data_IF_265115725096
#
_entry.id   IF_265115725096
#
_cell.length_a   1.000
_cell.length_b   1.000
_cell.length_c   1.000
_cell.angle_alpha   90.00
_cell.angle_beta   90.00
_cell.angle_gamma   90.00
#
_symmetry.space_group_name_H-M   'P 1'
#
loop_
_entity.id
_entity.type
_entity.pdbx_description
1 polymer ?
#
# COMPACT_ATOMS: atom_id res chain seq x y z
N UNK A 1 16.22 -14.37 -17.66
CA UNK A 1 15.57 -15.26 -15.82
C UNK A 1 14.20 -14.92 -16.18
N UNK A 2 13.60 -15.87 -15.58
CA UNK A 2 11.87 -15.74 -15.68
C UNK A 2 11.62 -15.84 -14.52
N UNK A 3 10.39 -15.06 -13.77
CA UNK A 3 9.94 -15.48 -12.35
C UNK A 3 8.06 -15.82 -12.94
N UNK A 4 8.29 -16.19 -11.95
CA UNK A 4 6.31 -16.79 -11.70
C UNK A 4 5.56 -15.62 -10.52
N UNK A 5 5.11 -14.87 -10.95
CA UNK A 5 4.48 -13.85 -9.45
C UNK A 5 3.25 -14.39 -9.61
N UNK A 6 3.04 -14.74 -7.98
CA UNK A 6 1.69 -14.94 -7.17
C UNK A 6 1.42 -14.74 -6.60
N UNK A 7 0.15 -13.69 -6.65
CA UNK A 7 -0.38 -12.50 -6.34
C UNK A 7 -1.94 -13.77 -5.21
N UNK A 8 -1.96 -13.03 -4.04
CA UNK A 8 -3.06 -13.52 -3.59
C UNK A 8 -4.07 -12.53 -3.02
N UNK A 9 -4.30 -11.58 -3.22
CA UNK A 9 -5.17 -10.05 -3.39
C UNK A 9 -5.91 -10.61 -4.49
N UNK A 10 -7.07 -10.52 -4.20
CA UNK A 10 -8.44 -10.47 -4.76
C UNK A 10 -8.53 -9.19 -6.38
N UNK A 11 -8.72 -9.23 -7.32
CA UNK A 11 -8.41 -8.22 -8.35
C UNK A 11 -9.42 -7.14 -7.91
N UNK A 12 -9.29 -5.77 -7.74
CA UNK A 12 -10.33 -4.85 -7.87
C UNK A 12 -11.15 -4.81 -8.79
N UNK A 13 -12.42 -4.09 -8.32
CA UNK A 13 -13.41 -4.14 -9.47
C UNK A 13 -13.02 -3.16 -10.91
N UNK A 14 -12.25 -2.28 -10.60
CA UNK A 14 -11.60 -1.41 -11.36
C UNK A 14 -10.21 -1.69 -11.13
N UNK A 15 -10.05 -1.88 -12.89
CA UNK A 15 -8.50 -2.51 -13.19
C UNK A 15 -7.83 -1.42 -13.11
N UNK A 16 -6.46 -1.58 -12.69
CA UNK A 16 -5.20 -0.49 -12.73
C UNK A 16 -5.56 0.29 -11.25
N UNK A 17 -6.07 -0.46 -10.38
CA UNK A 17 -6.32 0.77 -9.00
C UNK A 17 -5.82 0.21 -8.22
N UNK A 18 -5.10 -0.99 -8.08
CA UNK A 18 -4.33 -1.66 -6.87
C UNK A 18 -3.05 -1.46 -7.44
N UNK A 19 -2.38 -1.38 -5.99
CA UNK A 19 -0.92 -1.08 -5.92
C UNK A 19 0.06 -2.36 -6.35
N UNK A 20 -0.19 -3.27 -5.47
CA UNK A 20 0.23 -4.74 -5.66
C UNK A 20 0.08 -4.59 -6.73
N UNK A 21 -0.79 -4.85 -7.96
CA UNK A 21 -0.80 -5.31 -9.33
C UNK A 21 -0.18 -3.91 -10.12
N UNK A 22 0.08 -3.33 -9.50
CA UNK A 22 0.74 -2.31 -10.49
C UNK A 22 2.39 -2.33 -10.09
N UNK A 23 2.86 -2.66 -9.52
CA UNK A 23 4.43 -3.30 -8.73
C UNK A 23 4.83 -4.97 -9.46
N UNK A 24 3.81 -5.58 -9.09
CA UNK A 24 4.06 -6.91 -10.08
C UNK A 24 4.31 -6.40 -11.64
N UNK A 25 3.46 -5.63 -12.13
CA UNK A 25 3.40 -5.52 -13.90
C UNK A 25 5.20 -4.69 -13.84
N UNK A 26 5.51 -4.35 -13.30
CA UNK A 26 6.19 -3.33 -13.66
C UNK A 26 7.68 -4.73 -13.53
N UNK A 27 7.65 -5.14 -12.26
CA UNK A 27 8.41 -6.43 -12.11
C UNK A 27 8.31 -7.56 -13.01
N UNK A 28 7.21 -7.47 -13.64
CA UNK A 28 7.06 -8.73 -14.64
C UNK A 28 7.62 -8.18 -16.48
N UNK A 29 7.23 -7.05 -16.21
CA UNK A 29 8.19 -6.64 -17.61
C UNK A 29 9.20 -6.13 -17.47
N UNK A 30 10.20 -6.08 -16.45
CA UNK A 30 11.37 -5.97 -16.11
C UNK A 30 12.69 -7.45 -15.85
N UNK A 31 11.81 -8.77 -15.66
CA UNK A 31 12.33 -9.56 -15.44
C UNK A 31 11.61 -11.15 -16.18
N UNK A 32 11.26 -10.54 -17.70
CA UNK A 32 10.74 -11.41 -18.44
C UNK A 32 9.30 -12.44 -17.66
N UNK A 33 8.55 -12.21 -16.75
CA UNK A 33 8.09 -12.77 -15.84
C UNK A 33 6.29 -13.07 -16.29
N UNK A 34 6.14 -14.22 -15.53
CA UNK A 34 4.54 -14.61 -15.84
C UNK A 34 3.93 -14.17 -14.26
N UNK A 35 2.80 -13.55 -14.45
CA UNK A 35 1.74 -13.54 -12.89
C UNK A 35 0.73 -14.02 -13.26
N UNK A 36 0.30 -14.76 -12.34
CA UNK A 36 -0.81 -15.78 -11.62
C UNK A 36 -1.79 -15.35 -10.38
N UNK A 37 -2.93 -15.22 -10.61
CA UNK A 37 -3.56 -14.47 -9.22
C UNK A 37 -4.05 -15.81 -8.81
N UNK A 38 -3.91 -16.31 -7.34
CA UNK A 38 -4.24 -17.26 -6.41
C UNK A 38 -5.45 -17.31 -6.24
N UNK A 39 -6.25 -15.68 -6.16
CA UNK A 39 -7.52 -15.20 -5.38
C UNK A 39 -8.34 -15.81 -6.77
N UNK A 40 -9.38 -16.89 -6.32
CA UNK A 40 -10.84 -16.91 -7.60
C UNK A 40 -11.58 -15.61 -7.43
N UNK A 41 -11.85 -15.83 -8.53
CA UNK A 41 -12.59 -14.23 -8.97
C UNK A 41 -14.21 -14.46 -7.77
N UNK A 42 -14.04 -13.35 -6.66
CA UNK A 42 -15.03 -13.33 -5.51
C UNK A 42 -16.38 -12.91 -6.08
N UNK A 43 -17.11 -14.42 -5.38
CA UNK A 43 -18.74 -14.29 -5.58
C UNK A 43 -19.04 -13.42 -4.15
N UNK A 44 -19.84 -12.81 -4.65
CA UNK A 44 -20.42 -12.09 -3.32
C UNK A 44 -20.98 -12.57 -2.42
N UNK A 45 -21.17 -12.27 -1.09
CA UNK A 45 -21.62 -13.59 0.11
C UNK A 45 -20.92 -14.79 0.32
N UNK A 46 -19.60 -15.17 -0.50
CA UNK A 46 -19.12 -16.55 0.33
C UNK A 46 -17.69 -16.21 0.04
N UNK A 47 -16.89 -16.23 1.24
CA UNK A 47 -15.60 -16.32 1.70
C UNK A 47 -14.60 -17.25 1.34
N UNK A 48 -14.04 -17.32 0.42
CA UNK A 48 -13.22 -18.69 -0.19
C UNK A 48 -12.22 -18.65 1.00
N UNK A 49 -12.04 -19.85 1.65
CA UNK A 49 -11.29 -20.78 2.39
C UNK A 49 -9.57 -20.38 2.12
N UNK A 50 -9.17 -19.65 2.88
CA UNK A 50 -7.73 -19.29 2.90
C UNK A 50 -6.47 -20.93 2.60
N UNK A 51 -7.36 -21.68 3.21
CA UNK A 51 -7.06 -22.90 3.13
C UNK A 51 -6.87 -23.68 1.82
N UNK A 52 -7.48 -23.34 0.96
CA UNK A 52 -7.37 -23.99 -0.41
C UNK A 52 -7.31 -22.48 -1.73
N UNK A 53 -6.07 -21.77 -0.87
CA UNK A 53 -5.87 -20.87 -1.89
C UNK A 53 -4.78 -21.35 -2.84
N UNK A 54 -5.44 -20.95 -4.59
CA UNK A 54 -3.91 -21.64 -5.08
C UNK A 54 -4.03 -22.92 -5.41
N UNK A 55 -4.72 -23.68 -4.74
CA UNK A 55 -4.55 -25.19 -4.97
C UNK A 55 -5.41 -25.74 -6.07
N UNK A 56 -6.63 -24.59 -6.68
CA UNK A 56 -6.87 -24.61 -7.60
C UNK A 56 -6.58 -25.11 -9.25
N UNK A 57 -5.00 -24.03 -8.98
CA UNK A 57 -4.50 -23.11 -10.33
C UNK A 57 -3.24 -23.92 -10.15
N UNK A 58 -2.88 -25.20 -9.26
CA UNK A 58 -1.51 -26.16 -9.38
C UNK A 58 -1.45 -27.02 -10.90
N UNK A 59 -2.45 -27.01 -12.08
CA UNK A 59 -1.64 -27.51 -12.97
C UNK A 59 -0.70 -26.23 -13.93
N UNK A 60 -1.58 -25.16 -13.56
CA UNK A 60 -1.06 -23.91 -14.60
C UNK A 60 0.02 -23.26 -13.75
N UNK A 61 0.36 -23.51 -12.61
CA UNK A 61 1.43 -22.99 -11.72
C UNK A 61 2.45 -24.21 -12.11
N UNK A 62 2.49 -25.66 -12.41
CA UNK A 62 3.20 -26.61 -12.61
C UNK A 62 4.00 -26.27 -13.87
N UNK A 63 2.71 -25.95 -15.29
CA UNK A 63 3.18 -25.54 -16.59
C UNK A 63 3.79 -24.33 -16.89
N UNK A 64 3.77 -23.16 -16.23
CA UNK A 64 4.65 -21.83 -16.06
C UNK A 64 5.75 -21.99 -15.32
N UNK A 65 5.99 -22.54 -14.51
CA UNK A 65 7.20 -22.86 -13.22
C UNK A 65 8.10 -23.59 -14.25
N UNK A 66 8.07 -24.18 -14.93
CA UNK A 66 9.07 -24.98 -16.25
C UNK A 66 9.95 -23.98 -16.56
N UNK A 67 9.44 -22.77 -16.96
CA UNK A 67 9.97 -22.26 -17.48
C UNK A 67 10.44 -20.76 -16.73
N UNK A 68 10.45 -20.85 -15.69
CA UNK A 68 10.62 -19.82 -14.57
C UNK A 68 11.65 -20.45 -13.44
N UNK A 69 12.33 -19.66 -12.92
CA UNK A 69 14.00 -19.67 -12.10
C UNK A 69 13.59 -19.42 -10.83
N UNK A 70 12.40 -18.80 -10.62
CA UNK A 70 12.15 -18.27 -9.37
C UNK A 70 10.29 -18.60 -9.22
N UNK A 71 9.82 -18.74 -8.13
CA UNK A 71 8.23 -18.10 -7.79
C UNK A 71 8.72 -16.79 -6.88
N UNK A 72 8.00 -15.46 -6.76
CA UNK A 72 7.66 -14.60 -6.10
C UNK A 72 5.95 -14.52 -5.76
N UNK A 73 6.30 -15.11 -4.30
CA UNK A 73 4.38 -14.93 -3.84
C UNK A 73 4.19 -13.31 -3.02
N UNK A 74 3.29 -12.72 -3.65
CA UNK A 74 2.75 -11.60 -2.83
C UNK A 74 1.51 -12.15 -1.90
N UNK A 75 1.59 -11.56 -0.98
CA UNK A 75 0.51 -11.79 0.31
C UNK A 75 0.89 -10.59 1.24
N UNK A 76 -0.20 -10.58 2.49
CA UNK A 76 -0.80 -9.22 3.14
C UNK A 76 0.37 -9.91 4.07
N UNK A 77 0.05 -10.90 4.74
CA UNK A 77 0.89 -11.12 6.00
C UNK A 77 1.54 -12.33 5.84
N UNK A 78 2.48 -13.07 6.77
CA UNK A 78 3.48 -13.94 6.40
C UNK A 78 2.59 -15.09 6.97
N UNK A 79 1.90 -16.24 5.91
CA UNK A 79 0.91 -17.06 6.40
C UNK A 79 1.44 -18.32 5.76
N UNK A 80 1.20 -19.40 5.87
CA UNK A 80 1.75 -21.02 5.07
C UNK A 80 0.04 -21.19 4.44
N UNK A 81 -0.17 -20.99 3.07
CA UNK A 81 -1.34 -21.56 2.44
C UNK A 81 -0.84 -22.73 1.44
N UNK A 82 -1.72 -24.12 1.51
CA UNK A 82 -1.03 -25.38 1.00
C UNK A 82 -0.24 -25.33 0.02
N UNK A 83 -0.57 -24.19 -1.27
CA UNK A 83 -0.13 -24.38 -2.64
C UNK A 83 1.30 -24.00 -2.33
N UNK A 84 1.77 -23.55 -1.47
CA UNK A 84 3.38 -23.38 -1.46
C UNK A 84 3.98 -24.80 -0.90
N UNK A 85 3.42 -25.93 -0.53
CA UNK A 85 4.22 -26.82 -0.37
C UNK A 85 4.46 -27.78 -1.70
N UNK A 86 3.67 -26.91 -2.73
CA UNK A 86 3.25 -28.06 -3.90
C UNK A 86 4.44 -26.95 -4.95
N UNK A 87 5.39 -25.62 -4.62
CA UNK A 87 5.93 -24.84 -5.87
C UNK A 87 7.59 -26.05 -5.52
N UNK A 88 8.05 -26.09 -6.94
CA UNK A 88 8.77 -26.52 -7.00
C UNK A 88 10.55 -25.84 -7.25
N UNK A 89 10.49 -24.56 -7.47
CA UNK A 89 11.58 -23.47 -7.83
C UNK A 89 11.62 -22.66 -6.19
N UNK A 90 12.94 -21.71 -5.90
CA UNK A 90 12.97 -21.87 -4.57
C UNK A 90 12.04 -20.42 -4.89
N UNK A 91 11.44 -20.15 -3.86
CA UNK A 91 10.28 -18.69 -3.15
C UNK A 91 10.64 -17.52 -2.45
N UNK A 92 10.79 -16.52 -3.07
CA UNK A 92 10.39 -15.19 -2.36
C UNK A 92 9.53 -15.15 -2.32
N UNK A 93 9.21 -14.59 -0.91
CA UNK A 93 8.26 -14.25 -0.27
C UNK A 93 7.62 -12.39 0.28
N UNK A 94 7.20 -12.05 -0.73
CA UNK A 94 6.63 -10.25 -0.37
C UNK A 94 5.33 -9.95 0.59
N UNK A 95 5.37 -9.58 2.02
CA UNK A 95 4.57 -9.21 3.13
C UNK A 95 4.57 -7.98 2.64
N UNK A 96 3.03 -8.04 2.44
CA UNK A 96 2.69 -6.34 1.61
C UNK A 96 1.93 -5.69 3.06
N UNK A 97 1.65 -5.99 4.02
CA UNK A 97 1.28 -5.01 4.86
C UNK A 97 2.12 -5.16 6.33
N UNK A 98 2.04 -5.03 7.59
CA UNK A 98 2.85 -5.49 8.45
C UNK A 98 3.16 -6.69 9.10
N UNK A 99 4.38 -7.24 9.31
CA UNK A 99 4.51 -8.51 9.59
C UNK A 99 3.62 -8.36 11.79
N UNK A 100 2.89 -9.26 11.68
CA UNK A 100 2.56 -9.44 13.04
C UNK A 100 3.91 -9.61 14.01
N UNK A 101 3.09 -8.71 15.56
CA UNK A 101 4.12 -8.76 16.71
C UNK A 101 4.65 -10.01 17.04
N UNK A 102 3.45 -11.11 16.65
CA UNK A 102 3.49 -12.35 17.64
C UNK A 102 3.74 -13.43 16.72
N UNK A 103 4.92 -14.42 16.69
CA UNK A 103 5.18 -15.35 16.25
C UNK A 103 4.08 -16.10 15.59
N UNK A 104 4.49 -16.63 14.29
CA UNK A 104 3.76 -17.42 13.57
C UNK A 104 3.54 -19.16 14.43
N UNK A 105 2.63 -20.11 14.59
CA UNK A 105 2.87 -21.08 15.30
C UNK A 105 4.13 -22.50 14.53
N UNK A 106 3.78 -21.66 13.45
CA UNK A 106 4.76 -22.46 12.13
C UNK A 106 5.75 -21.72 11.56
N UNK A 107 6.51 -21.71 11.97
CA UNK A 107 7.61 -20.49 11.84
C UNK A 107 8.74 -21.15 10.74
N UNK A 108 9.23 -22.24 11.08
CA UNK A 108 9.56 -23.19 10.61
C UNK A 108 9.91 -23.38 8.92
N UNK A 109 8.79 -22.89 7.95
CA UNK A 109 8.58 -22.53 6.95
C UNK A 109 9.17 -21.65 6.45
N UNK A 110 9.17 -20.18 6.90
CA UNK A 110 9.46 -19.10 6.65
C UNK A 110 10.94 -19.15 6.53
N UNK A 111 11.83 -20.00 7.07
CA UNK A 111 13.09 -20.12 7.18
C UNK A 111 13.62 -21.27 5.79
N UNK A 112 12.88 -21.29 5.43
CA UNK A 112 12.96 -22.58 4.21
C UNK A 112 12.88 -21.56 2.61
N UNK A 113 12.21 -20.11 3.08
CA UNK A 113 12.13 -19.55 1.81
C UNK A 113 13.25 -19.00 1.26
N UNK A 114 13.60 -19.22 0.16
CA UNK A 114 14.76 -18.47 -0.13
C UNK A 114 14.56 -16.77 -0.08
N UNK A 115 13.93 -15.84 0.56
CA UNK A 115 13.87 -14.45 1.09
C UNK A 115 12.29 -14.41 1.54
N UNK A 116 12.55 -13.74 2.41
CA UNK A 116 11.17 -12.57 2.68
C UNK A 116 11.43 -11.54 2.63
N UNK A 117 10.41 -10.98 2.15
CA UNK A 117 10.97 -9.55 1.77
C UNK A 117 9.68 -8.43 2.56
N UNK A 118 9.81 -7.94 2.96
CA UNK A 118 9.20 -6.63 3.83
C UNK A 118 9.63 -5.23 3.07
N UNK A 119 8.91 -3.73 3.64
CA UNK A 119 8.64 -2.96 3.08
C UNK A 119 9.44 -1.88 4.15
N UNK A 120 9.84 -2.44 5.21
CA UNK A 120 10.44 -1.43 6.31
C UNK A 120 10.91 -1.69 7.23
N UNK A 121 11.65 -1.12 7.82
CA UNK A 121 12.91 -1.84 8.92
C UNK A 121 12.26 -1.76 10.22
N UNK A 122 10.75 -1.60 10.59
CA UNK A 122 10.37 -1.74 11.85
C UNK A 122 9.67 -3.45 11.72
N UNK A 123 9.23 -3.74 10.30
CA UNK A 123 9.10 -5.53 10.07
C UNK A 123 9.81 -6.34 10.00
N UNK A 124 11.11 -5.52 9.53
CA UNK A 124 12.70 -6.27 9.14
C UNK A 124 13.01 -6.91 10.78
N UNK A 125 12.90 -6.15 11.97
CA UNK A 125 13.42 -5.77 13.01
C UNK A 125 12.52 -7.29 14.07
N UNK A 126 11.54 -7.23 13.50
CA UNK A 126 10.48 -8.31 14.04
C UNK A 126 10.77 -9.16 13.17
N UNK A 127 10.82 -9.54 12.40
CA UNK A 127 11.63 -11.10 11.78
C UNK A 127 13.03 -11.80 11.99
N UNK A 128 13.09 -10.83 12.38
CA UNK A 128 15.34 -10.89 12.93
C UNK A 128 14.63 -11.14 14.32
N UNK A 129 13.40 -10.98 15.31
CA UNK A 129 13.49 -11.16 16.65
C UNK A 129 12.76 -12.80 16.79
N UNK A 130 12.38 -12.86 15.48
CA UNK A 130 12.05 -14.21 15.71
C UNK A 130 13.27 -15.03 15.33
N UNK A 131 14.06 -14.75 14.83
CA UNK A 131 15.71 -15.54 14.58
C UNK A 131 15.82 -15.53 12.87
N UNK A 132 14.74 -14.92 12.00
CA UNK A 132 15.08 -15.49 10.15
C UNK A 132 15.55 -14.38 9.84
N UNK A 133 17.00 -15.31 9.15
CA UNK A 133 18.07 -14.58 8.85
C UNK A 133 17.75 -14.34 7.32
N UNK A 134 16.89 -15.24 6.29
CA UNK A 134 16.73 -14.86 5.20
C UNK A 134 15.83 -13.80 4.71
N UNK A 135 15.50 -12.40 5.32
CA UNK A 135 14.71 -11.36 4.99
C UNK A 135 15.75 -10.08 4.35
N UNK A 136 14.90 -9.40 3.92
CA UNK A 136 14.94 -8.35 2.85
C UNK A 136 14.24 -7.01 3.18
N UNK A 137 14.49 -6.04 2.64
CA UNK A 137 13.55 -4.69 3.08
C UNK A 137 14.11 -4.23 1.78
N UNK A 138 12.36 -4.27 0.78
CA UNK A 138 12.80 -3.50 -0.44
C UNK A 138 11.65 -2.41 -0.60
N UNK A 139 11.87 -1.46 -0.31
CA UNK A 139 10.81 -0.15 -0.94
C UNK A 139 9.69 -0.02 -1.14
N UNK A 140 8.35 0.20 -1.38
CA UNK A 140 7.27 -0.31 -2.62
C UNK A 140 7.70 0.80 -3.87
N UNK A 141 7.15 0.68 -4.78
CA UNK A 141 7.51 1.78 -5.61
C UNK A 141 6.16 2.39 -6.27
N UNK A 142 6.43 3.61 -6.53
CA UNK A 142 5.26 4.09 -7.35
C UNK A 142 6.38 4.75 -8.38
N UNK A 143 4.83 5.24 -9.28
CA UNK A 143 5.55 6.09 -10.70
C UNK A 143 6.18 7.07 -10.47
N UNK A 144 6.94 7.77 -10.39
CA UNK A 144 7.61 9.15 -9.46
C UNK A 144 7.95 10.04 -11.05
N UNK A 145 7.53 9.67 -12.12
CA UNK A 145 8.00 11.06 -13.33
C UNK A 145 6.49 10.95 -13.49
N UNK A 146 5.63 10.07 -13.35
CA UNK A 146 4.00 10.56 -13.37
C UNK A 146 3.52 11.75 -12.20
N UNK A 147 3.76 11.69 -11.44
CA UNK A 147 3.45 12.67 -10.28
C UNK A 147 4.48 14.12 -10.72
N UNK A 148 3.43 15.06 -10.43
CA UNK A 148 3.76 16.14 -10.58
C UNK A 148 3.67 17.10 -9.33
N UNK A 149 4.81 17.57 -8.91
CA UNK A 149 5.03 18.51 -7.59
C UNK A 149 3.58 19.66 -7.96
N UNK A 150 2.53 20.22 -6.72
CA UNK A 150 2.27 21.62 -7.06
C UNK A 150 1.76 21.72 -5.36
N UNK A 151 1.78 22.91 -5.50
CA UNK A 151 1.18 23.75 -4.48
C UNK A 151 -0.22 24.70 -4.46
N UNK A 152 -0.67 24.28 -3.52
CA UNK A 152 -2.13 24.80 -2.85
C UNK A 152 -1.77 26.02 -1.82
N UNK A 153 -2.33 27.00 -2.22
CA UNK A 153 -2.52 27.63 -1.09
C UNK A 153 -3.71 27.34 0.41
N UNK A 154 -3.26 27.09 1.33
CA UNK A 154 -4.05 27.18 2.47
C UNK A 154 -4.93 28.49 2.77
N UNK A 155 -6.27 28.40 2.45
CA UNK A 155 -7.22 29.65 2.91
C UNK A 155 -8.07 29.26 4.15
N UNK A 156 -9.47 29.61 3.81
CA UNK A 156 -10.34 29.48 4.82
C UNK A 156 -10.76 27.65 4.53
N UNK A 157 -10.49 27.13 3.62
CA UNK A 157 -10.86 25.31 3.23
C UNK A 157 -9.94 24.75 3.56
N UNK A 158 -9.81 23.46 4.04
CA UNK A 158 -8.84 22.86 3.64
C UNK A 158 -9.42 21.56 3.26
N UNK A 159 -8.72 20.94 2.20
CA UNK A 159 -9.28 19.75 1.03
C UNK A 159 -8.19 18.63 1.73
N UNK A 160 -8.99 17.33 2.23
CA UNK A 160 -7.79 16.14 2.15
C UNK A 160 -8.71 14.96 1.32
N UNK A 161 -7.71 14.33 0.75
CA UNK A 161 -7.66 13.13 0.09
C UNK A 161 -7.59 12.02 0.80
N UNK A 162 -8.73 11.03 0.59
CA UNK A 162 -8.26 9.37 0.94
C UNK A 162 -8.36 8.43 0.03
N UNK A 163 -7.61 7.60 -0.39
CA UNK A 163 -7.45 6.67 -1.47
C UNK A 163 -7.21 5.14 -0.76
N UNK A 164 -8.22 4.72 0.02
CA UNK A 164 -8.14 3.49 0.91
C UNK A 164 -9.17 2.84 1.36
N UNK A 165 -9.81 2.52 0.35
CA UNK A 165 -11.54 2.05 0.04
C UNK A 165 -11.37 0.39 0.68
N UNK A 166 -12.82 0.41 1.92
CA UNK A 166 -12.83 -0.73 2.16
C UNK A 166 -12.84 -1.62 1.50
N UNK A 167 -12.78 -3.07 1.79
CA UNK A 167 -13.14 -4.54 1.17
C UNK A 167 -13.99 -5.20 1.88
N UNK A 168 -14.66 -5.01 3.09
CA UNK A 168 -15.72 -5.56 4.36
C UNK A 168 -16.06 -4.27 4.76
N UNK A 169 -17.37 -4.64 5.23
CA UNK A 169 -17.96 -3.29 6.35
C UNK A 169 -17.01 -2.78 7.64
N UNK A 170 -16.44 -4.00 8.04
CA UNK A 170 -15.95 -3.61 9.38
C UNK A 170 -14.51 -2.30 9.18
N UNK A 171 -14.44 -2.31 7.74
CA UNK A 171 -12.91 -1.43 7.42
C UNK A 171 -13.35 -0.30 6.98
N UNK A 172 -14.61 0.09 7.37
CA UNK A 172 -15.41 1.59 7.58
C UNK A 172 -14.31 2.38 8.52
N UNK A 173 -14.90 1.41 9.57
CA UNK A 173 -13.89 1.65 10.93
C UNK A 173 -12.70 1.15 11.22
N UNK A 174 -12.39 0.31 10.92
CA UNK A 174 -11.01 0.01 11.18
C UNK A 174 -10.04 0.77 10.43
N UNK A 175 -10.26 1.40 9.12
CA UNK A 175 -9.54 2.36 8.42
C UNK A 175 -9.46 3.63 8.92
N UNK A 176 -10.30 3.90 9.45
CA UNK A 176 -10.97 5.27 10.27
C UNK A 176 -11.54 6.30 9.40
N UNK A 177 -12.67 5.59 8.33
CA UNK A 177 -13.35 6.20 7.82
C UNK A 177 -14.74 6.98 8.18
N UNK A 178 -14.86 6.46 9.10
CA UNK A 178 -16.02 6.44 10.04
C UNK A 178 -15.24 7.95 11.36
N UNK A 179 -13.99 7.69 12.20
CA UNK A 179 -13.96 8.26 12.26
C UNK A 179 -13.85 10.35 11.36
N UNK A 180 -12.91 9.80 10.41
CA UNK A 180 -12.62 10.99 9.24
C UNK A 180 -14.32 11.76 8.89
N UNK A 181 -15.09 11.09 8.54
CA UNK A 181 -16.10 11.78 8.37
C UNK A 181 -16.88 11.96 9.66
N UNK A 182 -16.90 11.63 10.97
CA UNK A 182 -16.80 12.64 11.89
C UNK A 182 -16.20 13.71 12.37
N UNK A 183 -15.34 13.64 12.02
CA UNK A 183 -14.39 15.06 12.05
C UNK A 183 -15.07 16.11 11.09
N UNK A 184 -14.91 15.55 9.68
CA UNK A 184 -15.72 16.65 8.71
C UNK A 184 -17.42 16.86 9.19
N UNK A 185 -18.26 16.74 10.01
CA UNK A 185 -18.93 17.02 10.96
C UNK A 185 -18.61 18.32 11.90
N UNK A 186 -17.57 17.91 12.35
CA UNK A 186 -17.45 19.07 13.13
C UNK A 186 -16.38 20.15 12.99
N UNK A 187 -15.94 19.75 11.46
CA UNK A 187 -15.08 21.06 11.10
C UNK A 187 -15.89 21.74 9.68
N UNK A 188 -16.28 22.75 9.58
CA UNK A 188 -17.05 23.17 8.29
C UNK A 188 -16.37 23.00 7.36
N UNK A 189 -14.84 23.95 7.74
CA UNK A 189 -13.92 24.24 6.71
C UNK A 189 -13.46 22.93 5.72
N UNK A 190 -13.85 21.34 6.58
CA UNK A 190 -13.24 20.74 6.07
C UNK A 190 -14.11 20.05 5.03
N UNK A 191 -13.39 19.63 3.60
CA UNK A 191 -13.73 18.92 2.80
C UNK A 191 -12.70 17.63 2.58
N UNK A 192 -13.19 16.39 1.84
CA UNK A 192 -12.87 15.44 1.44
C UNK A 192 -12.97 14.92 0.18
N UNK A 193 -11.93 14.03 -0.12
CA UNK A 193 -11.72 14.07 -1.75
C UNK A 193 -11.35 11.88 -1.46
N UNK A 194 -12.77 11.17 -1.85
CA UNK A 194 -12.39 10.03 -1.47
C UNK A 194 -12.62 9.62 -3.03
N UNK A 195 -11.31 8.74 -3.25
CA UNK A 195 -11.00 8.01 -4.19
C UNK A 195 -11.21 6.48 -3.84
N UNK A 196 -12.58 5.88 -4.61
CA UNK A 196 -13.10 4.30 -4.40
C UNK A 196 -13.27 3.41 -5.64
N UNK A 197 -12.69 2.63 -4.90
CA UNK A 197 -12.70 1.37 -5.82
C UNK A 197 -14.28 0.64 -6.27
N UNK A 198 -15.14 1.04 -5.97
CA UNK A 198 -16.69 0.61 -6.27
C UNK A 198 -17.15 -0.30 -5.21
N UNK A 199 -16.10 -1.10 -4.20
CA UNK A 199 -16.93 -2.02 -3.55
C UNK A 199 -17.22 -0.67 -2.54
N UNK A 200 -18.64 -1.55 -1.74
CA UNK A 200 -19.26 -0.50 -0.81
C UNK A 200 -19.58 0.53 -0.70
N UNK A 201 -19.65 0.88 -2.33
CA UNK A 201 -20.24 2.21 -2.63
C UNK A 201 -21.25 3.27 -2.10
N UNK A 202 -22.53 2.11 -1.43
CA UNK A 202 -23.96 2.39 -1.37
C UNK A 202 -23.51 2.68 0.01
N UNK A 203 -23.13 1.67 0.86
CA UNK A 203 -22.69 1.98 2.15
C UNK A 203 -21.54 3.51 2.49
N UNK A 204 -21.18 3.93 1.55
CA UNK A 204 -20.41 4.91 1.72
C UNK A 204 -21.19 6.20 1.49
N UNK A 205 -21.87 6.31 0.33
CA UNK A 205 -23.30 7.09 0.46
C UNK A 205 -23.70 7.30 1.64
N UNK A 206 -24.36 6.27 1.92
CA UNK A 206 -25.29 6.57 3.29
C UNK A 206 -24.73 6.87 4.54
N UNK A 207 -23.93 6.32 4.42
CA UNK A 207 -22.60 7.32 5.72
C UNK A 207 -22.78 8.42 5.42
N UNK A 208 -22.74 9.22 4.47
CA UNK A 208 -22.12 10.77 3.50
C UNK A 208 -23.72 11.22 4.05
N UNK A 209 -24.49 10.49 3.51
CA UNK A 209 -25.95 10.93 3.53
C UNK A 209 -26.28 11.32 5.40
N UNK A 210 -26.36 10.24 5.93
CA UNK A 210 -26.60 10.57 7.09
C UNK A 210 -26.21 11.35 7.86
N UNK A 211 -24.90 11.86 7.71
CA UNK A 211 -24.44 12.91 8.11
C UNK A 211 -24.23 14.28 7.93
N UNK A 212 -25.43 14.10 6.85
CA UNK A 212 -25.36 15.80 6.46
C UNK A 212 -24.04 16.46 5.09
N UNK A 213 -23.34 15.48 5.07
CA UNK A 213 -21.91 15.87 4.12
C UNK A 213 -22.18 15.95 2.83
N UNK A 214 -23.32 15.28 2.25
CA UNK A 214 -23.50 16.16 0.72
C UNK A 214 -23.18 17.15 0.39
N UNK A 215 -22.03 17.74 -0.74
CA UNK A 215 -21.27 18.70 -1.30
C UNK A 215 -20.05 18.84 -0.28
N UNK A 216 -19.91 18.47 0.86
CA UNK A 216 -18.28 18.95 1.48
C UNK A 216 -17.68 17.25 1.24
N UNK A 217 -17.95 16.32 0.59
CA UNK A 217 -16.64 14.66 0.54
C UNK A 217 -17.53 14.19 -0.86
N UNK A 218 -16.37 14.85 -1.85
CA UNK A 218 -16.60 14.29 -3.17
C UNK A 218 -16.01 13.00 -3.21
N UNK A 219 -16.81 11.92 -4.13
CA UNK A 219 -16.47 10.20 -4.25
C UNK A 219 -16.54 10.05 -5.45
N UNK A 220 -15.55 9.52 -5.86
CA UNK A 220 -14.75 8.89 -7.36
C UNK A 220 -14.86 7.90 -7.30
N UNK A 221 -15.37 6.91 -7.96
CA UNK A 221 -15.85 5.48 -7.85
C UNK A 221 -15.02 5.45 -9.36
N UNK A 222 -14.37 5.72 -9.79
CA UNK A 222 -13.68 5.10 -11.22
C UNK A 222 -12.56 5.36 -11.43
N UNK A 223 -11.59 4.79 -12.50
CA UNK A 223 -10.01 5.10 -13.07
C UNK A 223 -10.09 6.55 -13.04
N UNK A 224 -9.07 7.26 -12.35
CA UNK A 224 -8.61 8.23 -12.49
C UNK A 224 -7.27 8.84 -12.45
N UNK A 225 -6.82 9.79 -13.00
CA UNK A 225 -5.13 10.06 -13.21
C UNK A 225 -5.48 11.02 -11.92
N UNK A 226 -4.44 10.39 -11.10
CA UNK A 226 -4.34 10.56 -9.21
C UNK A 226 -3.90 12.18 -9.35
N UNK A 227 -3.14 12.80 -10.25
CA UNK A 227 -2.73 14.58 -10.29
C UNK A 227 -3.46 15.10 -10.09
N UNK A 228 -4.62 14.37 -11.20
CA UNK A 228 -5.78 16.01 -10.71
C UNK A 228 -6.23 15.94 -9.60
N UNK A 229 -6.76 15.08 -8.59
CA UNK A 229 -7.36 15.33 -7.20
C UNK A 229 -5.61 16.06 -6.83
N UNK A 230 -4.51 15.56 -6.66
CA UNK A 230 -2.96 15.87 -5.83
C UNK A 230 -3.27 17.64 -5.86
N UNK A 231 -3.29 17.45 -7.16
CA UNK A 231 -3.73 19.06 -7.04
C UNK A 231 -4.24 20.35 -6.10
N UNK A 232 -6.02 19.64 -6.05
CA UNK A 232 -6.86 19.59 -5.67
C UNK A 232 -7.17 19.79 -3.75
N UNK A 233 -5.92 18.97 -3.34
CA UNK A 233 -6.22 19.02 -2.28
C UNK A 233 -4.60 19.65 -1.51
N UNK A 234 -4.80 19.16 0.09
CA UNK A 234 -4.05 19.95 0.70
C UNK A 234 -2.79 19.37 1.26
N UNK A 235 -3.34 17.87 1.86
CA UNK A 235 -2.82 16.32 2.13
C UNK A 235 -3.36 15.32 1.74
N UNK A 236 -2.76 14.32 2.13
CA UNK A 236 -3.45 13.02 2.03
C UNK A 236 -3.78 12.29 3.11
N UNK A 237 -4.89 11.61 3.46
CA UNK A 237 -4.90 10.95 4.99
C UNK A 237 -5.19 9.68 4.85
N UNK A 238 -4.82 9.10 6.05
CA UNK A 238 -5.18 7.31 5.75
C UNK A 238 -4.60 6.84 7.54
N UNK A 239 -6.25 7.17 8.49
CA UNK A 239 -6.07 7.15 9.61
C UNK A 239 -6.39 5.55 10.34
N UNK A 240 -5.72 4.35 9.51
CA UNK A 240 -5.99 3.29 9.91
C UNK A 240 -5.56 2.90 11.05
N UNK A 241 -6.69 2.10 12.26
CA UNK A 241 -5.98 1.81 12.86
C UNK A 241 -5.93 0.25 13.35
N UNK A 242 -5.12 -0.20 12.01
CA UNK A 242 -4.35 -1.87 11.68
C UNK A 242 -3.64 -1.57 10.97
N UNK A 243 -2.54 -2.52 10.85
CA UNK A 243 -1.56 -2.25 9.65
C UNK A 243 -1.76 -3.59 8.99
N UNK A 244 -2.61 -4.32 9.12
CA UNK A 244 -2.97 -5.65 8.20
C UNK A 244 -3.37 -5.56 7.73
N UNK A 245 -4.88 -4.38 7.28
CA UNK A 245 -5.70 -3.83 6.45
C UNK A 245 -5.05 -2.83 5.55
N UNK A 246 -4.37 -2.53 5.56
CA UNK A 246 -3.69 -1.32 4.66
C UNK A 246 -2.31 -2.17 4.35
N UNK A 247 -1.34 -1.64 2.87
CA UNK A 247 0.31 -1.53 3.16
C UNK A 247 0.70 -1.21 3.95
N UNK A 248 1.74 -1.47 4.36
CA UNK A 248 3.08 -0.73 4.94
C UNK A 248 3.32 0.49 4.29
N UNK A 249 3.64 0.76 3.49
CA UNK A 249 3.74 2.07 3.03
C UNK A 249 2.56 2.36 1.65
N UNK A 250 1.88 2.99 2.10
CA UNK A 250 0.05 3.27 1.20
C UNK A 250 0.58 4.14 0.60
N UNK A 251 0.59 3.56 -1.31
CA UNK A 251 0.91 4.25 -2.41
C UNK A 251 0.69 6.03 -2.29
N UNK A 252 -1.33 5.99 -2.13
CA UNK A 252 -1.52 7.35 -1.80
C UNK A 252 -0.47 8.11 -0.83
N UNK A 253 0.22 7.48 -0.17
CA UNK A 253 0.80 8.49 0.66
C UNK A 253 2.00 9.25 0.52
N UNK A 254 2.67 8.23 -0.29
CA UNK A 254 3.78 8.23 -1.23
C UNK A 254 3.43 8.91 -2.60
N UNK A 255 2.62 9.23 -3.19
CA UNK A 255 1.97 9.91 -4.45
C UNK A 255 1.62 11.23 -3.59
N UNK A 256 1.30 11.24 -2.31
CA UNK A 256 1.11 12.97 -1.97
C UNK A 256 2.15 13.32 -1.42
N UNK A 257 3.35 13.00 -1.14
CA UNK A 257 4.73 12.85 -0.86
C UNK A 257 5.43 13.55 -1.88
N UNK A 258 5.32 12.76 -3.23
CA UNK A 258 6.23 13.54 -4.15
C UNK A 258 5.23 14.58 -5.02
N UNK A 259 3.86 14.46 -4.84
CA UNK A 259 3.24 15.95 -5.30
C UNK A 259 3.76 17.16 -4.20
N UNK A 260 4.15 16.96 -3.33
CA UNK A 260 4.68 18.16 -1.82
C UNK A 260 3.80 18.48 -1.57
N UNK A 261 2.81 17.46 -0.79
CA UNK A 261 1.80 17.65 0.11
C UNK A 261 2.10 16.61 1.38
N UNK A 262 1.88 17.27 2.48
CA UNK A 262 2.07 16.29 3.97
C UNK A 262 0.99 15.40 3.62
N UNK A 263 1.06 14.50 4.30
CA UNK A 263 0.29 13.79 4.58
C UNK A 263 -0.31 13.34 6.26
N UNK A 264 -1.32 12.76 6.41
CA UNK A 264 -1.16 12.38 8.20
C UNK A 264 -1.87 10.70 8.34
N UNK A 265 -1.16 10.27 8.99
CA UNK A 265 -1.93 8.79 9.23
C UNK A 265 -1.30 8.33 10.89
N UNK A 266 -1.65 6.92 10.80
CA UNK A 266 -1.56 6.15 12.41
C UNK A 266 -0.34 5.91 12.67
N UNK A 267 0.24 6.03 13.78
CA UNK A 267 0.98 5.52 14.27
C UNK A 267 1.06 3.34 13.96
N UNK A 268 -0.04 3.34 14.01
CA UNK A 268 -0.18 2.03 13.28
C UNK A 268 0.63 1.43 11.92
N UNK A 269 1.04 2.08 10.95
CA UNK A 269 1.33 2.58 9.88
C UNK A 269 3.23 2.22 10.12
N UNK A 270 3.46 1.38 9.51
CA UNK A 270 5.33 1.27 9.49
C UNK A 270 5.72 2.69 8.80
N UNK A 271 5.15 3.25 7.93
CA UNK A 271 5.03 4.11 7.25
C UNK A 271 5.24 5.75 8.18
N UNK A 272 4.49 5.48 9.25
CA UNK A 272 4.78 6.53 10.27
C UNK A 272 6.35 6.89 11.09
N UNK A 273 6.89 5.97 10.97
CA UNK A 273 8.19 6.08 11.17
C UNK A 273 8.91 7.37 9.94
N UNK A 274 8.81 6.78 9.10
CA UNK A 274 9.53 7.68 7.88
C UNK A 274 8.85 9.01 8.02
N UNK A 275 7.36 9.33 8.42
CA UNK A 275 7.06 10.79 7.99
C UNK A 275 7.56 11.23 9.39
N UNK A 276 7.28 10.68 10.82
CA UNK A 276 8.00 11.34 11.76
C UNK A 276 9.65 12.11 11.52
N UNK A 277 10.57 11.01 11.10
CA UNK A 277 11.92 11.29 10.69
C UNK A 277 12.03 12.58 9.70
N UNK A 278 11.02 12.60 8.92
CA UNK A 278 11.35 13.93 7.70
C UNK A 278 10.40 15.25 8.36
N UNK A 279 9.51 14.89 9.12
CA UNK A 279 8.52 15.91 9.39
C UNK A 279 7.96 16.39 8.46
N UNK A 280 7.30 15.84 7.53
CA UNK A 280 6.67 15.59 5.98
C UNK A 280 5.11 15.45 6.40
N UNK A 281 4.62 14.85 7.78
CA UNK A 281 3.00 14.85 7.71
C UNK A 281 2.88 14.66 9.42
N UNK A 282 1.51 14.32 9.72
CA UNK A 282 1.53 14.30 11.18
C UNK A 282 1.04 12.75 11.32
N UNK A 283 0.92 12.58 12.68
CA UNK A 283 1.46 11.11 12.69
C UNK A 283 0.75 10.78 14.44
N UNK A 284 -0.67 10.09 13.55
CA UNK A 284 -1.94 10.29 15.02
C UNK A 284 -1.30 8.97 15.67
N UNK A 285 -1.33 8.71 17.31
CA UNK A 285 -1.02 7.84 18.00
C UNK A 285 -2.54 7.02 18.58
N UNK A 286 -3.76 7.93 18.27
CA UNK A 286 -4.86 7.06 18.48
C UNK A 286 -5.70 7.90 17.28
N UNK A 287 -6.69 7.04 16.85
CA UNK A 287 -7.79 7.14 15.62
C UNK A 287 -9.23 7.32 16.23
N UNK A 288 -9.57 8.69 16.47
CA UNK A 288 -10.47 9.05 17.16
C UNK A 288 -11.17 10.60 15.92
N UNK A 289 -12.14 10.54 15.82
CA UNK A 289 -12.88 11.88 15.71
C UNK A 289 -12.18 13.30 16.00
N UNK A 290 -11.87 13.03 17.10
CA UNK A 290 -10.82 13.74 17.78
C UNK A 290 -9.84 14.01 17.87
N UNK A 291 -8.85 13.19 17.82
CA UNK A 291 -7.65 12.68 17.41
C UNK A 291 -7.26 13.52 16.09
N UNK A 292 -8.47 13.29 15.01
CA UNK A 292 -7.97 13.60 13.81
C UNK A 292 -8.63 15.12 13.89
N UNK A 293 -9.99 16.11 14.42
CA UNK A 293 -9.52 17.09 14.28
C UNK A 293 -8.69 17.78 15.01
N UNK A 294 -7.76 17.61 15.61
CA UNK A 294 -6.42 17.81 16.36
C UNK A 294 -5.51 18.00 15.35
N UNK A 295 -5.10 17.24 15.06
CA UNK A 295 -4.55 16.76 13.27
C UNK A 295 -4.67 17.63 12.71
N UNK A 296 -5.78 17.97 12.09
CA UNK A 296 -6.27 18.42 11.02
C UNK A 296 -5.77 20.49 11.08
N UNK A 297 -6.24 20.26 12.20
CA UNK A 297 -6.13 21.92 12.97
C UNK A 297 -4.40 22.25 13.10
N UNK A 298 -3.69 20.98 13.59
CA UNK A 298 -2.26 21.37 13.75
C UNK A 298 -1.38 21.21 12.54
N UNK A 299 -2.45 20.73 11.16
CA UNK A 299 -1.87 20.65 9.65
C UNK A 299 -2.33 22.13 9.01
N UNK A 300 -3.48 22.39 9.67
CA UNK A 300 -4.05 23.90 9.24
C UNK A 300 -2.62 24.87 9.47
N UNK A 301 -2.32 24.72 11.05
CA UNK A 301 -1.37 25.91 11.42
C UNK A 301 0.10 25.66 11.16
N UNK A 302 0.41 24.64 10.49
CA UNK A 302 1.84 24.09 10.00
C UNK A 302 1.96 23.95 8.29
N UNK A 303 0.92 24.38 7.74
CA UNK A 303 1.25 23.70 6.74
C UNK A 303 2.14 24.04 5.75
N UNK A 304 2.36 25.36 5.75
CA UNK A 304 3.62 25.42 4.54
C UNK A 304 4.95 25.03 4.90
N UNK A 305 5.61 24.74 6.53
CA UNK A 305 6.56 24.19 6.69
C UNK A 305 5.69 22.94 6.59
N UNK A 306 4.81 22.35 6.63
CA UNK A 306 5.05 20.47 5.88
C UNK A 306 5.37 20.43 4.88
N UNK A 307 4.64 21.23 3.72
CA UNK A 307 4.52 21.64 2.25
C UNK A 307 5.96 21.70 2.01
N UNK A 308 6.64 22.29 2.58
CA UNK A 308 8.12 22.65 2.44
C UNK A 308 8.71 21.36 2.58
N UNK A 309 8.77 21.03 3.60
CA UNK A 309 9.23 19.40 3.96
C UNK A 309 8.76 18.40 2.89
N UNK A 310 7.73 17.93 2.49
CA UNK A 310 7.42 17.04 1.82
C UNK A 310 8.11 17.01 0.37
N UNK A 311 7.86 18.68 -0.31
CA UNK A 311 9.03 18.93 -1.81
C UNK A 311 10.41 18.73 -1.40
N UNK A 312 11.24 18.83 -0.40
CA UNK A 312 12.55 18.45 -0.14
C UNK A 312 13.05 17.06 0.25
N UNK A 313 12.04 16.22 -0.18
CA UNK A 313 12.19 14.58 0.49
C UNK A 313 12.45 14.05 -1.16
N UNK A 314 13.84 13.23 -0.79
CA UNK A 314 13.98 12.34 -1.63
C UNK A 314 13.88 11.07 -1.56
N UNK A 315 12.63 11.25 -2.58
CA UNK A 315 11.47 9.84 -3.05
C UNK A 315 12.36 8.73 -4.17
N UNK A 316 13.63 8.79 -4.18
CA UNK A 316 14.37 8.10 -5.58
C UNK A 316 13.99 6.29 -4.68
N UNK A 317 14.14 6.30 -3.22
CA UNK A 317 14.22 5.27 -2.85
C UNK A 317 12.82 4.67 -3.02
N UNK A 318 11.75 5.30 -3.17
CA UNK A 318 10.13 4.45 -4.22
C UNK A 318 10.23 4.42 -5.46
N UNK A 319 11.20 4.70 -6.26
CA UNK A 319 11.17 4.75 -7.71
C UNK A 319 11.26 3.22 -8.43
N UNK A 320 10.37 3.12 -9.28
CA UNK A 320 10.43 1.57 -10.00
C UNK A 320 11.54 0.99 -10.43
N UNK A 321 12.68 1.75 -10.86
CA UNK A 321 13.95 1.40 -10.82
C UNK A 321 14.64 0.87 -9.53
N UNK A 322 14.51 1.49 -8.50
CA UNK A 322 15.18 1.35 -7.47
C UNK A 322 14.63 -0.19 -6.93
N UNK A 323 13.69 -0.52 -6.76
CA UNK A 323 12.23 -1.54 -6.51
C UNK A 323 13.36 -2.92 -7.35
N UNK A 324 13.01 -2.70 -8.98
CA UNK A 324 13.45 -3.44 -9.72
C UNK A 324 14.69 -4.13 -9.66
N UNK A 325 15.73 -2.94 -9.21
CA UNK A 325 17.37 -3.30 -8.80
C UNK A 325 17.46 -3.97 -7.46
N UNK A 326 16.94 -3.65 -6.43
CA UNK A 326 16.56 -4.47 -5.15
C UNK A 326 16.11 -5.84 -5.22
N UNK A 327 15.26 -6.46 -6.50
CA UNK A 327 14.72 -7.39 -6.47
C UNK A 327 15.76 -8.52 -7.36
N UNK A 328 16.42 -7.66 -8.34
CA UNK A 328 17.59 -8.25 -9.23
C UNK A 328 18.24 -8.99 -8.41
N UNK A 329 18.81 -8.03 -7.18
CA UNK A 329 19.67 -8.52 -6.21
C UNK A 329 19.25 -9.63 -5.27
N UNK A 330 18.10 -9.97 -5.02
CA UNK A 330 17.50 -11.14 -4.34
C UNK A 330 17.05 -12.25 -5.17
N UNK A 331 16.78 -11.87 -6.29
CA UNK A 331 16.91 -12.73 -7.07
C UNK A 331 18.02 -13.40 -7.83
N UNK A 332 19.15 -12.94 -7.31
CA UNK A 332 20.71 -13.91 -7.24
C UNK A 332 21.49 -13.19 -9.30
N UNK A 333 20.67 -11.65 -9.32
CA UNK A 333 21.03 -11.64 -10.81
C UNK A 333 22.72 -10.33 -9.91
N UNK A 334 23.00 -10.06 -10.84
CA UNK A 334 24.24 -9.17 -11.09
C UNK A 334 23.76 -7.35 -10.95
N UNK A 335 23.46 -6.69 -10.30
CA UNK A 335 23.38 -5.42 -10.63
C UNK A 335 23.70 -4.51 -12.07
N UNK A 336 22.54 -4.22 -12.64
CA UNK A 336 22.65 -3.56 -13.93
C UNK A 336 23.62 -2.42 -13.47
N UNK A 337 25.14 -3.08 -14.25
CA UNK A 337 25.95 -1.48 -14.47
C UNK A 337 25.30 -0.64 -14.99
N UNK A 338 25.50 0.57 -14.27
CA UNK A 338 25.13 1.58 -15.11
C UNK A 338 25.96 2.02 -16.57
N UNK A 339 25.46 1.93 -17.11
CA UNK A 339 26.03 1.85 -19.07
C UNK A 339 26.65 3.17 -19.00
N UNK A 340 28.33 3.11 -19.53
CA UNK A 340 28.76 4.38 -19.13
C UNK A 340 28.35 4.93 -20.87
N UNK A 341 27.21 6.22 -20.31
CA UNK A 341 27.25 7.06 -21.47
C UNK A 341 28.86 7.03 -22.42
N UNK A 342 28.66 6.54 -23.55
CA UNK A 342 29.43 6.96 -24.24
C UNK A 342 28.93 8.29 -25.06
N UNK A 343 29.69 9.51 -24.27
CA UNK A 343 29.76 11.22 -24.81
C UNK A 343 29.95 11.03 -26.27
#
# INVERSE_FOLDING_TARGET
MSVLYLLTSSEPPIEGTDATFQEVSALKAAFNGEMLNLCPRRVPGRPFPPQLLGLHKLPRIWQVERHCTINHVFHSIPFRFPVLRFLRKPVVYTVLTSVPEIEPPDIGWLSSLHSIVVSNPRDAAILQSWGLANHAVVSPAVDTDRIAQGTLQLRNEITLLMASAPWVEDQFESKGIDALLNATVQLPELRLILLWRGLLLGELLERVERRGLKGRVEIISERVDVNKYLRRVHATVLPAKRSDIVKAYPHSLLESLLAGKPVILSDALPMADYVRQHGCGIVLNEVSGSTLIEAIKDLQARYDALAQRARLIDLRAFSQKTMIESYRVIYGLKPETASKAKF
#
